data_IF_996825346851
#
_entry.id   IF_996825346851
#
_cell.length_a   1.000
_cell.length_b   1.000
_cell.length_c   1.000
_cell.angle_alpha   90.00
_cell.angle_beta   90.00
_cell.angle_gamma   90.00
#
_symmetry.space_group_name_H-M   'P 1'
#
loop_
_entity.id
_entity.type
_entity.pdbx_description
1 polymer ?
#
# COMPACT_ATOMS: atom_id res chain seq x y z
N UNK A 1 -5.65 0.54 -1.57
CA UNK A 1 -5.39 0.21 -2.89
C UNK A 1 -6.19 -0.10 -4.12
N UNK A 2 -7.30 0.53 -4.62
CA UNK A 2 -8.33 0.72 -5.33
C UNK A 2 -7.84 0.45 -6.62
N UNK A 3 -7.49 -0.77 -7.32
CA UNK A 3 -7.84 -1.04 -8.67
C UNK A 3 -9.59 -1.21 -8.84
N UNK A 4 -10.32 -0.64 -9.82
CA UNK A 4 -11.36 -1.06 -10.24
C UNK A 4 -11.42 -0.77 -11.75
N UNK A 5 -12.06 -2.01 -12.11
CA UNK A 5 -12.64 -2.41 -13.65
C UNK A 5 -13.38 -0.70 -13.99
N UNK A 6 -12.76 -0.29 -15.42
CA UNK A 6 -13.59 0.54 -15.82
C UNK A 6 -13.89 0.24 -16.91
N UNK A 7 -15.09 0.20 -17.45
CA UNK A 7 -16.20 -0.86 -18.53
C UNK A 7 -16.49 0.34 -19.40
N UNK A 8 -16.75 0.17 -20.79
CA UNK A 8 -17.25 1.71 -21.19
C UNK A 8 -18.23 1.61 -21.31
N UNK A 9 -19.13 0.14 -21.72
CA UNK A 9 -20.68 0.31 -21.36
C UNK A 9 -21.23 -0.60 -20.40
N UNK A 10 -22.18 -1.06 -20.04
CA UNK A 10 -22.96 -1.81 -18.89
C UNK A 10 -23.14 -3.08 -19.45
N UNK A 11 -22.25 -3.62 -20.60
CA UNK A 11 -22.77 -5.27 -20.89
C UNK A 11 -21.60 -5.32 -21.56
N UNK A 12 -20.30 -4.88 -20.87
CA UNK A 12 -18.99 -4.83 -21.30
C UNK A 12 -18.22 -6.17 -20.61
N UNK A 13 -18.02 -7.31 -20.79
CA UNK A 13 -17.40 -7.67 -19.00
C UNK A 13 -15.35 -7.91 -19.06
N UNK A 14 -15.28 -7.30 -20.40
CA UNK A 14 -13.98 -6.77 -19.90
C UNK A 14 -13.51 -5.18 -19.84
N UNK A 15 -13.51 -4.88 -18.20
CA UNK A 15 -13.26 -3.98 -17.66
C UNK A 15 -11.82 -4.12 -17.67
N UNK A 16 -11.32 -2.57 -17.96
CA UNK A 16 -9.60 -2.47 -17.91
C UNK A 16 -9.31 -1.87 -16.75
N UNK A 17 -8.61 -2.89 -15.83
CA UNK A 17 -7.97 -2.31 -14.47
C UNK A 17 -7.31 -1.15 -14.41
N UNK A 18 -8.20 0.10 -13.57
CA UNK A 18 -7.67 1.71 -13.86
C UNK A 18 -7.29 1.75 -12.29
N UNK A 19 -6.38 2.74 -11.51
CA UNK A 19 -6.14 3.30 -10.59
C UNK A 19 -7.08 4.23 -10.71
N UNK A 20 -7.90 3.56 -9.34
CA UNK A 20 -8.91 4.85 -8.32
C UNK A 20 -8.42 5.99 -8.26
N UNK A 21 -7.27 5.72 -7.48
CA UNK A 21 -6.89 7.19 -6.86
C UNK A 21 -6.07 8.51 -7.87
N UNK A 22 -5.96 8.35 -8.98
CA UNK A 22 -5.19 8.89 -10.09
C UNK A 22 -6.08 8.74 -11.02
N UNK A 23 -7.20 8.00 -11.52
CA UNK A 23 -8.39 8.35 -12.70
C UNK A 23 -9.39 9.28 -11.89
N UNK A 24 -9.24 10.59 -12.79
CA UNK A 24 -10.46 11.36 -13.22
C UNK A 24 -11.73 10.69 -13.27
N UNK A 25 -12.91 10.87 -12.32
CA UNK A 25 -13.88 10.46 -12.88
C UNK A 25 -14.69 11.35 -13.66
N UNK A 26 -15.50 10.62 -14.64
CA UNK A 26 -15.51 11.18 -16.39
C UNK A 26 -17.32 10.40 -15.95
N UNK A 27 -18.19 11.26 -16.81
CA UNK A 27 -19.53 11.37 -16.85
C UNK A 27 -19.24 10.26 -17.72
N UNK A 28 -20.30 8.77 -17.78
CA UNK A 28 -20.31 7.65 -18.36
C UNK A 28 -19.72 7.04 -17.55
N UNK A 29 -18.18 7.05 -16.59
CA UNK A 29 -17.75 5.97 -16.75
C UNK A 29 -18.64 4.75 -15.50
N UNK A 30 -18.60 3.52 -16.34
CA UNK A 30 -19.20 2.40 -14.68
C UNK A 30 -17.49 1.92 -14.04
N UNK A 31 -17.88 2.15 -12.45
CA UNK A 31 -16.63 1.48 -11.86
C UNK A 31 -17.06 0.28 -11.16
N UNK A 32 -16.82 -0.88 -11.78
CA UNK A 32 -17.29 -2.18 -11.15
C UNK A 32 -16.21 -2.50 -9.72
N UNK A 33 -16.51 -2.29 -8.35
CA UNK A 33 -15.09 -2.79 -7.12
C UNK A 33 -15.47 -4.38 -6.77
N UNK A 34 -16.24 -4.91 -7.50
CA UNK A 34 -16.42 -6.47 -7.40
C UNK A 34 -15.96 -7.82 -8.15
N UNK A 35 -15.50 -6.84 -8.94
CA UNK A 35 -14.88 -7.54 -10.25
C UNK A 35 -13.91 -8.51 -9.57
N UNK A 36 -13.82 -10.16 -10.51
CA UNK A 36 -12.71 -11.07 -9.88
C UNK A 36 -11.80 -10.54 -9.81
N UNK A 37 -11.56 -9.48 -11.43
CA UNK A 37 -10.06 -9.38 -11.52
C UNK A 37 -9.56 -8.10 -10.81
N UNK A 38 -10.60 -7.63 -10.25
CA UNK A 38 -10.36 -6.28 -9.50
C UNK A 38 -9.52 -7.05 -7.72
N UNK A 39 -10.47 -7.80 -7.66
CA UNK A 39 -10.24 -8.79 -6.03
C UNK A 39 -9.10 -9.59 -6.57
N UNK A 40 -8.50 -10.02 -7.40
CA UNK A 40 -7.44 -10.60 -7.56
C UNK A 40 -6.28 -9.20 -7.57
N UNK A 41 -5.80 -8.69 -8.20
CA UNK A 41 -5.30 -7.21 -7.97
C UNK A 41 -4.88 -7.02 -6.49
N UNK A 42 -6.07 -6.86 -5.80
CA UNK A 42 -5.24 -6.74 -4.38
C UNK A 42 -4.97 -7.14 -3.92
N UNK A 43 -5.24 -8.64 -3.81
CA UNK A 43 -5.07 -9.86 -3.06
C UNK A 43 -3.54 -9.81 -3.52
N UNK A 44 -2.81 -9.77 -4.95
CA UNK A 44 -1.45 -9.81 -5.30
C UNK A 44 -0.79 -8.67 -4.60
N UNK A 45 -1.20 -7.69 -4.54
CA UNK A 45 -0.85 -6.13 -3.98
C UNK A 45 -0.58 -6.53 -2.76
N UNK A 46 -1.55 -7.51 -1.98
CA UNK A 46 -1.18 -7.33 -0.43
C UNK A 46 0.29 -8.36 -0.58
N UNK A 47 -0.08 -9.64 -1.44
CA UNK A 47 1.19 -10.35 -0.74
C UNK A 47 2.44 -9.63 -1.39
N UNK A 48 2.54 -8.62 -2.22
CA UNK A 48 3.58 -8.38 -2.47
C UNK A 48 4.14 -7.10 -0.97
N UNK A 49 3.27 -6.35 -0.62
CA UNK A 49 3.49 -5.47 0.83
C UNK A 49 4.31 -6.68 1.96
N UNK A 50 3.74 -7.62 1.62
CA UNK A 50 3.79 -8.69 3.08
C UNK A 50 4.90 -9.62 2.75
N UNK A 51 5.59 -9.22 1.35
CA UNK A 51 6.56 -9.90 1.05
C UNK A 51 7.87 -9.43 1.79
N UNK A 52 7.98 -8.52 1.88
CA UNK A 52 9.37 -8.14 2.50
C UNK A 52 9.06 -7.33 3.84
N UNK A 53 7.87 -7.28 4.72
CA UNK A 53 7.21 -7.10 5.84
C UNK A 53 7.53 -7.85 6.62
N UNK A 54 8.06 -8.11 7.96
CA UNK A 54 8.34 -8.59 9.60
C UNK A 54 7.51 -9.04 9.94
N UNK A 55 7.32 -9.88 10.35
CA UNK A 55 5.94 -10.91 11.14
C UNK A 55 6.19 -10.13 12.61
N UNK A 56 6.09 -8.74 13.13
CA UNK A 56 6.34 -8.02 14.15
C UNK A 56 4.83 -7.57 14.78
N UNK A 57 3.83 -7.85 13.96
CA UNK A 57 2.71 -7.94 14.41
C UNK A 57 2.23 -7.64 16.15
N UNK A 58 3.08 -8.55 16.62
CA UNK A 58 2.58 -8.77 18.30
C UNK A 58 3.32 -7.44 19.09
N UNK A 59 4.51 -7.51 18.47
CA UNK A 59 5.45 -5.87 19.22
C UNK A 59 5.86 -4.99 18.29
N UNK A 60 4.29 -4.60 17.47
CA UNK A 60 4.39 -3.43 16.44
C UNK A 60 3.50 -2.66 17.72
N UNK A 61 3.52 -1.16 17.88
CA UNK A 61 2.89 -0.07 18.46
C UNK A 61 1.70 -0.07 17.64
N UNK A 62 1.57 -0.03 16.21
CA UNK A 62 0.03 -0.46 16.01
C UNK A 62 -0.82 -1.58 15.84
N UNK A 63 -0.21 -2.54 16.31
CA UNK A 63 -0.77 -3.85 16.65
C UNK A 63 -2.37 -3.67 16.71
N UNK A 64 -3.09 -3.73 15.56
CA UNK A 64 -4.63 -3.89 16.13
C UNK A 64 -4.86 -2.62 15.58
N UNK A 65 -4.51 -1.51 15.10
CA UNK A 65 -5.42 -0.41 14.14
C UNK A 65 -4.32 -0.47 12.76
N UNK A 66 -3.35 -0.89 12.73
CA UNK A 66 -2.48 -1.25 11.19
C UNK A 66 -3.53 -1.46 9.98
N UNK A 67 -3.38 -0.62 9.22
CA UNK A 67 -4.27 -0.20 7.97
C UNK A 67 -3.75 -1.65 7.11
N UNK A 68 -2.54 -1.94 6.82
CA UNK A 68 -2.14 -3.34 6.51
C UNK A 68 -3.00 -4.10 6.96
N UNK A 69 -3.16 -4.47 8.24
CA UNK A 69 -3.67 -5.86 8.94
C UNK A 69 -4.95 -5.56 8.34
N UNK A 70 -5.83 -4.74 8.49
CA UNK A 70 -7.30 -4.69 7.74
C UNK A 70 -7.51 -4.54 6.56
N UNK A 71 -6.46 -4.26 5.38
CA UNK A 71 -6.33 -4.59 4.13
C UNK A 71 -6.44 -5.98 4.05
N UNK A 72 -5.55 -6.97 4.77
CA UNK A 72 -5.47 -8.06 4.60
C UNK A 72 -6.17 -9.04 4.92
N UNK A 73 -7.11 -8.83 5.98
CA UNK A 73 -8.29 -9.27 6.44
C UNK A 73 -9.60 -9.08 5.40
N UNK A 74 -9.22 -8.24 5.01
CA UNK A 74 -10.27 -7.96 3.91
C UNK A 74 -10.08 -8.46 2.87
N UNK A 75 -9.14 -8.59 2.17
CA UNK A 75 -9.14 -9.84 1.27
C UNK A 75 -8.99 -10.84 1.20
N UNK A 76 -8.70 -11.82 2.92
CA UNK A 76 -8.78 -12.83 3.20
C UNK A 76 -7.92 -13.71 2.75
N UNK A 77 -6.05 -12.51 2.72
CA UNK A 77 -5.24 -13.53 2.24
C UNK A 77 -4.67 -14.07 3.63
N UNK A 78 -4.43 -15.05 3.98
CA UNK A 78 -3.86 -16.31 4.73
C UNK A 78 -2.84 -16.86 4.81
N UNK A 79 -2.17 -16.85 3.69
CA UNK A 79 -0.75 -17.92 3.16
C UNK A 79 0.31 -17.16 2.58
N UNK A 80 1.39 -16.61 2.99
CA UNK A 80 2.55 -15.77 2.34
C UNK A 80 3.05 -17.12 1.75
N UNK A 81 3.14 -16.70 0.23
CA UNK A 81 3.98 -17.93 -0.51
C UNK A 81 5.51 -17.58 -0.24
N UNK A 82 6.04 -16.25 -0.05
CA UNK A 82 7.53 -15.80 -0.26
C UNK A 82 8.35 -16.71 0.76
N UNK A 83 9.62 -17.08 0.23
CA UNK A 83 10.09 -18.22 1.36
C UNK A 83 11.59 -17.72 1.40
N UNK A 84 12.05 -16.53 0.37
CA UNK A 84 13.58 -16.28 0.42
C UNK A 84 13.92 -15.15 1.61
N UNK A 85 15.20 -14.54 1.58
CA UNK A 85 15.96 -13.82 2.41
C UNK A 85 15.00 -12.22 2.39
N UNK A 86 14.51 -12.15 3.24
CA UNK A 86 14.23 -10.41 3.49
C UNK A 86 14.63 -9.19 3.54
N UNK A 87 14.48 -8.39 2.33
CA UNK A 87 15.12 -7.05 2.79
C UNK A 87 15.13 -6.51 3.92
N UNK A 88 16.43 -6.02 4.76
CA UNK A 88 16.66 -5.60 5.59
C UNK A 88 17.51 -4.29 5.59
N UNK A 89 16.52 -3.37 6.15
CA UNK A 89 16.94 -2.09 6.19
C UNK A 89 17.15 -1.41 7.87
N UNK A 90 18.73 -0.52 7.77
CA UNK A 90 19.09 0.20 8.59
C UNK A 90 18.12 1.50 9.02
N UNK A 91 17.37 1.66 10.46
CA UNK A 91 16.99 2.51 11.00
C UNK A 91 17.42 3.91 10.70
N UNK A 92 16.95 4.92 10.35
CA UNK A 92 17.35 6.45 10.34
C UNK A 92 16.68 6.88 11.35
N UNK A 93 17.42 7.90 12.30
CA UNK A 93 17.40 8.78 13.17
C UNK A 93 16.97 9.75 12.45
N UNK A 94 15.31 10.34 12.94
CA UNK A 94 14.35 11.16 12.89
C UNK A 94 13.83 11.92 13.69
N UNK A 95 15.04 11.88 14.80
CA UNK A 95 14.58 12.97 15.88
C UNK A 95 14.21 12.41 17.33
N UNK A 96 14.05 13.09 18.50
CA UNK A 96 13.90 12.55 19.83
C UNK A 96 12.23 12.31 19.99
N UNK A 97 11.21 12.78 18.60
CA UNK A 97 9.95 12.66 18.93
C UNK A 97 9.33 11.67 17.76
N UNK A 98 10.20 10.79 17.12
CA UNK A 98 10.28 9.99 16.27
C UNK A 98 10.96 8.84 15.99
N UNK A 99 10.16 7.53 16.64
CA UNK A 99 10.55 6.13 16.79
C UNK A 99 10.95 5.82 15.16
N UNK A 100 11.50 5.58 13.92
CA UNK A 100 11.83 5.07 13.38
C UNK A 100 12.10 3.76 12.84
N UNK A 101 11.64 2.74 12.26
CA UNK A 101 11.67 1.11 12.20
C UNK A 101 11.13 1.20 10.63
N UNK A 102 12.37 0.96 9.93
CA UNK A 102 12.62 1.02 8.38
C UNK A 102 12.07 0.42 7.98
N UNK A 103 12.02 -0.86 8.73
CA UNK A 103 11.62 -2.63 8.33
C UNK A 103 10.09 -2.69 7.78
N UNK A 104 9.22 -1.98 8.87
CA UNK A 104 7.77 -2.32 8.82
C UNK A 104 7.13 -1.15 7.39
N UNK A 105 8.45 -0.36 6.51
CA UNK A 105 7.53 0.57 6.10
C UNK A 105 7.46 0.31 5.11
N UNK A 106 6.27 0.36 3.91
CA UNK A 106 5.76 -0.42 2.92
C UNK A 106 6.04 0.14 1.63
N UNK A 107 7.05 1.47 2.06
CA UNK A 107 7.33 2.90 1.08
C UNK A 107 6.35 3.37 0.17
N UNK A 108 5.44 4.08 1.20
CA UNK A 108 3.91 4.80 0.47
C UNK A 108 3.99 6.03 0.45
N UNK A 109 5.07 6.53 0.69
CA UNK A 109 5.77 7.99 0.39
C UNK A 109 5.07 9.14 1.27
N UNK A 110 4.11 8.52 2.09
CA UNK A 110 3.31 9.40 2.93
C UNK A 110 3.74 10.21 3.72
N UNK A 111 4.46 9.53 4.43
CA UNK A 111 5.65 10.44 5.33
C UNK A 111 6.79 11.51 4.31
N UNK A 112 7.20 11.09 3.06
CA UNK A 112 8.15 12.04 2.87
C UNK A 112 6.99 13.42 1.71
N UNK A 113 5.92 12.90 1.44
CA UNK A 113 4.35 13.80 0.93
C UNK A 113 4.37 14.86 2.27
N UNK A 114 4.04 14.33 3.59
CA UNK A 114 3.86 15.60 4.59
C UNK A 114 4.99 16.21 4.80
N UNK A 115 5.98 15.82 4.97
CA UNK A 115 6.83 16.28 5.27
C UNK A 115 7.24 17.63 4.16
N UNK A 116 7.27 17.74 3.10
CA UNK A 116 7.15 18.16 2.20
C UNK A 116 6.33 19.41 1.88
N UNK A 117 4.98 18.91 1.83
CA UNK A 117 3.94 20.07 1.25
C UNK A 117 3.64 20.68 2.70
N UNK A 118 3.34 19.66 3.95
CA UNK A 118 3.21 20.75 5.53
C UNK A 118 4.45 21.41 5.97
N UNK A 119 5.87 20.85 5.92
CA UNK A 119 6.64 20.50 7.27
C UNK A 119 7.76 21.54 6.93
N UNK A 120 8.05 22.29 5.52
CA UNK A 120 8.56 23.30 5.29
C UNK A 120 10.03 22.14 4.80
N UNK A 121 9.88 20.91 5.26
CA UNK A 121 11.89 20.10 5.75
C UNK A 121 12.37 20.18 4.09
N UNK A 122 13.34 20.95 3.78
CA UNK A 122 14.31 20.78 2.55
C UNK A 122 15.19 19.59 2.62
N UNK A 123 14.82 18.38 3.83
CA UNK A 123 15.76 17.26 4.38
C UNK A 123 15.40 16.00 2.95
N UNK A 124 14.72 15.98 2.09
CA UNK A 124 13.59 15.32 1.63
C UNK A 124 14.13 14.43 0.37
N UNK A 125 15.56 15.22 -0.19
CA UNK A 125 16.17 14.67 -1.20
C UNK A 125 17.37 13.12 -1.25
N UNK A 126 17.80 13.00 -0.53
CA UNK A 126 18.73 11.56 -0.46
C UNK A 126 18.87 10.93 0.50
N UNK A 127 17.85 10.74 1.88
CA UNK A 127 17.97 10.02 2.89
C UNK A 127 16.85 8.73 2.87
N UNK A 128 16.12 9.21 2.09
CA UNK A 128 14.46 8.39 1.58
C UNK A 128 14.38 7.12 0.99
N UNK A 129 15.84 6.99 0.03
CA UNK A 129 15.77 6.32 -1.28
C UNK A 129 16.28 4.48 -0.81
N UNK A 130 15.03 4.11 -0.39
CA UNK A 130 15.06 2.36 0.33
C UNK A 130 16.52 1.72 -0.26
#
# INVERSE_FOLDING_TARGET
>A
MCGGSNTKNAEDTRGRLVMSCMTPATDGTFISIDDEEAKQFRESVVEWLMTNHPHDCPVCEEGGNCHLQDMTVMTGHSFRRYRFTKRTHRNQDLGPFISHEMNRCIACYRCVRYYKDYADGNRSGRLWRA
#
